data_IF_601833409548
#
_entry.id   IF_601833409548
#
_cell.length_a   1.000
_cell.length_b   1.000
_cell.length_c   1.000
_cell.angle_alpha   90.00
_cell.angle_beta   90.00
_cell.angle_gamma   90.00
#
_symmetry.space_group_name_H-M   'P 1'
#
loop_
_entity.id
_entity.type
_entity.pdbx_description
1 polymer ?
#
# COMPACT_ATOMS: atom_id res chain seq x y z
N UNK A 1 14.33 18.97 8.45
CA UNK A 1 13.70 18.96 9.23
C UNK A 1 13.83 17.62 10.22
N UNK A 2 13.88 17.96 11.53
CA UNK A 2 14.11 16.86 12.74
C UNK A 2 13.06 16.20 12.99
N UNK A 3 14.14 15.06 13.62
CA UNK A 3 13.32 13.68 13.60
C UNK A 3 12.32 13.84 14.89
N UNK A 4 12.29 14.53 16.10
CA UNK A 4 11.52 14.66 16.68
C UNK A 4 10.33 15.14 16.26
N UNK A 5 10.04 15.42 15.16
CA UNK A 5 8.98 15.84 14.72
C UNK A 5 8.08 14.91 13.95
N UNK A 6 8.65 13.83 13.32
CA UNK A 6 8.28 12.52 12.23
C UNK A 6 7.42 11.81 13.41
N UNK A 7 8.23 11.58 14.49
CA UNK A 7 7.76 10.59 15.64
C UNK A 7 6.70 10.27 15.89
N UNK A 8 5.98 11.13 16.25
CA UNK A 8 4.45 11.17 16.29
C UNK A 8 3.59 10.73 15.16
N UNK A 9 3.93 11.07 13.97
CA UNK A 9 3.32 10.84 12.81
C UNK A 9 3.53 9.28 12.26
N UNK A 10 4.70 8.08 13.04
CA UNK A 10 4.92 7.00 12.67
C UNK A 10 4.35 6.69 13.78
N UNK A 11 4.47 7.01 15.24
CA UNK A 11 3.27 6.42 16.07
C UNK A 11 2.24 6.31 15.36
N UNK A 12 1.28 7.16 15.24
CA UNK A 12 0.22 7.23 14.23
C UNK A 12 -0.24 6.09 13.30
N UNK A 13 0.64 6.14 12.22
CA UNK A 13 0.80 5.52 11.34
C UNK A 13 0.98 4.08 11.76
N UNK A 14 1.82 3.15 13.02
CA UNK A 14 2.15 2.28 13.54
C UNK A 14 1.00 1.98 14.14
N UNK A 15 0.14 2.48 14.98
CA UNK A 15 -1.46 2.41 15.76
C UNK A 15 -2.51 2.21 14.94
N UNK A 16 -2.26 3.06 13.68
CA UNK A 16 -3.18 2.78 12.58
C UNK A 16 -3.40 1.38 12.16
N UNK A 17 -2.03 0.99 11.71
CA UNK A 17 -1.62 -0.07 11.09
C UNK A 17 -2.04 -1.72 12.46
N UNK A 18 -1.64 -1.47 13.66
CA UNK A 18 -2.32 -2.09 14.68
C UNK A 18 -3.70 -1.83 15.00
N UNK A 19 -4.58 -1.44 14.67
CA UNK A 19 -6.26 -1.06 14.33
C UNK A 19 -6.88 -2.00 13.74
N UNK A 20 -5.62 -1.59 12.01
CA UNK A 20 -6.57 -2.08 10.82
C UNK A 20 -6.44 -3.91 10.83
N UNK A 21 -5.19 -4.19 11.65
CA UNK A 21 -5.00 -5.55 11.83
C UNK A 21 -5.87 -6.45 12.71
N UNK A 22 -6.32 -5.66 13.77
CA UNK A 22 -7.23 -6.00 15.07
C UNK A 22 -8.78 -5.98 14.43
N UNK A 23 -8.97 -4.96 13.57
CA UNK A 23 -10.56 -5.23 12.58
C UNK A 23 -10.17 -5.99 11.41
N UNK A 24 -9.06 -6.69 11.17
CA UNK A 24 -8.98 -7.41 9.99
C UNK A 24 -9.37 -9.12 11.40
N UNK A 25 -8.70 -8.94 12.13
CA UNK A 25 -9.27 -10.44 13.30
C UNK A 25 -10.65 -10.59 13.63
N UNK A 26 -11.49 -9.43 13.63
CA UNK A 26 -12.87 -9.35 13.26
C UNK A 26 -13.41 -9.76 12.46
N UNK A 27 -13.22 -9.43 11.41
CA UNK A 27 -13.62 -9.37 9.78
C UNK A 27 -13.54 -11.36 9.94
N UNK A 28 -12.83 -11.81 10.07
CA UNK A 28 -12.04 -13.37 10.08
C UNK A 28 -12.49 -14.09 11.01
N UNK A 29 -13.61 -13.61 11.91
CA UNK A 29 -14.21 -14.22 13.35
C UNK A 29 -13.26 -14.51 14.16
N UNK A 30 -12.34 -14.07 14.26
CA UNK A 30 -11.55 -14.40 15.52
C UNK A 30 -12.42 -13.74 16.88
N UNK A 31 -12.13 -14.81 17.69
CA UNK A 31 -12.76 -14.46 19.02
C UNK A 31 -12.37 -13.70 20.02
N UNK A 32 -11.98 -12.67 19.33
CA UNK A 32 -11.25 -11.28 19.78
C UNK A 32 -12.51 -10.28 20.42
N UNK A 33 -12.30 -9.79 21.58
CA UNK A 33 -13.21 -8.84 22.12
C UNK A 33 -13.85 -7.77 20.77
N UNK A 34 -15.05 -7.46 20.61
CA UNK A 34 -15.14 -6.65 19.70
C UNK A 34 -15.31 -5.44 20.94
N UNK A 35 -14.41 -4.28 20.00
CA UNK A 35 -14.78 -2.61 20.74
C UNK A 35 -16.30 -2.38 20.63
N UNK A 36 -16.72 -1.20 21.56
CA UNK A 36 -18.09 -0.48 20.99
C UNK A 36 -17.86 0.28 19.52
N UNK A 37 -16.89 0.68 18.88
CA UNK A 37 -17.30 1.28 17.38
C UNK A 37 -16.87 0.35 16.34
N UNK A 38 -17.29 0.18 15.67
CA UNK A 38 -17.74 -0.54 14.27
C UNK A 38 -16.30 -0.39 13.78
N UNK A 39 -15.06 -1.33 14.02
CA UNK A 39 -13.56 -1.06 13.30
C UNK A 39 -13.67 -2.19 12.07
N UNK A 40 -14.55 -2.67 11.92
CA UNK A 40 -14.79 -3.54 10.78
C UNK A 40 -15.40 -2.92 9.67
N UNK A 41 -15.28 -1.98 9.34
CA UNK A 41 -16.49 -0.52 8.68
C UNK A 41 -15.39 -0.45 7.90
N UNK A 42 -14.40 0.18 8.74
CA UNK A 42 -13.33 0.96 8.66
C UNK A 42 -11.63 -0.03 8.44
N UNK A 43 -11.39 -0.86 8.47
CA UNK A 43 -10.64 -1.54 8.11
C UNK A 43 -9.81 -1.18 6.92
N UNK A 44 -10.38 -0.90 5.71
CA UNK A 44 -9.98 -0.99 4.37
C UNK A 44 -9.09 0.36 4.37
N UNK A 45 -9.97 1.30 4.68
CA UNK A 45 -9.74 2.71 4.60
C UNK A 45 -8.63 2.94 5.78
N UNK A 46 -8.71 2.39 6.70
CA UNK A 46 -7.47 3.02 8.00
C UNK A 46 -6.44 1.67 7.23
N UNK A 47 -6.23 0.91 6.90
CA UNK A 47 -5.03 0.20 5.98
C UNK A 47 -4.62 0.86 5.37
N UNK A 48 -4.91 1.57 3.72
CA UNK A 48 -4.62 2.10 2.73
C UNK A 48 -4.88 4.01 3.10
N UNK A 49 -5.23 4.35 3.75
CA UNK A 49 -5.51 5.48 3.55
C UNK A 49 -4.96 6.49 5.27
N UNK A 50 -5.30 5.35 6.14
CA UNK A 50 -4.39 5.18 7.59
C UNK A 50 -3.04 5.53 7.77
N UNK A 51 -2.50 4.05 7.39
CA UNK A 51 -1.64 3.02 7.25
C UNK A 51 -0.50 3.75 6.05
N UNK A 52 -1.15 3.08 5.43
CA UNK A 52 -0.31 3.13 4.34
C UNK A 52 0.10 5.08 3.53
N UNK A 53 -1.14 5.61 3.55
CA UNK A 53 -1.03 6.76 3.21
C UNK A 53 -0.19 7.77 4.26
N UNK A 54 -0.01 7.14 5.51
CA UNK A 54 0.41 8.50 6.39
C UNK A 54 2.14 8.18 6.37
N UNK A 55 3.06 6.92 5.33
CA UNK A 55 4.24 6.66 5.25
C UNK A 55 4.82 6.71 3.96
N UNK A 56 4.11 7.12 3.27
CA UNK A 56 3.52 7.59 1.65
C UNK A 56 3.56 9.20 1.98
N UNK A 57 3.11 9.59 2.60
CA UNK A 57 3.38 11.10 2.94
C UNK A 57 4.12 11.55 3.62
N UNK A 58 4.73 10.95 4.33
CA UNK A 58 5.28 11.09 5.83
C UNK A 58 6.88 11.50 4.66
N UNK A 59 7.32 9.90 3.61
CA UNK A 59 8.64 9.75 3.21
C UNK A 59 8.57 10.74 1.89
N UNK A 60 7.28 11.35 1.50
CA UNK A 60 7.03 12.86 0.49
C UNK A 60 7.93 14.00 1.36
N UNK A 61 6.95 14.09 2.41
CA UNK A 61 7.51 15.31 3.15
C UNK A 61 8.71 15.52 3.50
N UNK A 62 9.39 14.27 3.90
CA UNK A 62 10.80 14.40 4.48
C UNK A 62 11.60 14.38 3.10
N UNK A 63 11.69 14.01 1.87
CA UNK A 63 11.96 14.36 0.88
C UNK A 63 11.73 15.78 0.55
N UNK A 64 10.88 16.61 0.59
CA UNK A 64 10.97 18.21 0.26
C UNK A 64 11.62 18.49 1.54
N UNK A 65 11.61 18.35 2.92
CA UNK A 65 12.41 19.10 3.54
C UNK A 65 11.70 20.14 4.59
N UNK A 66 10.35 20.35 4.35
CA UNK A 66 9.87 21.82 4.77
C UNK A 66 9.25 20.94 6.09
N UNK A 67 8.85 22.01 7.04
CA UNK A 67 7.76 21.40 8.32
C UNK A 67 6.58 21.69 7.98
N UNK A 68 6.06 22.65 6.87
CA UNK A 68 4.41 22.96 6.67
C UNK A 68 4.15 21.60 5.60
N UNK A 69 4.93 20.84 5.25
CA UNK A 69 4.39 19.05 5.01
C UNK A 69 4.34 18.40 5.68
N UNK A 70 4.20 18.61 7.01
CA UNK A 70 4.03 17.18 8.13
C UNK A 70 2.72 17.69 8.36
N UNK A 71 1.64 18.25 8.27
CA UNK A 71 -0.07 18.17 8.53
C UNK A 71 -0.38 17.26 7.62
N UNK A 72 0.29 16.92 6.16
CA UNK A 72 -0.49 15.94 5.36
C UNK A 72 -0.66 14.61 5.74
N UNK A 73 0.73 13.92 6.08
CA UNK A 73 0.42 12.68 6.82
C UNK A 73 0.02 12.41 8.42
N UNK A 74 0.00 13.82 9.12
CA UNK A 74 -0.41 14.33 10.02
C UNK A 74 -2.04 13.59 10.29
N UNK A 75 -2.49 14.41 9.28
CA UNK A 75 -4.19 14.28 9.10
C UNK A 75 -4.60 12.86 8.87
N UNK A 76 -3.59 12.19 7.75
CA UNK A 76 -3.66 10.95 7.25
C UNK A 76 -3.42 9.82 9.21
N UNK A 77 -2.43 9.92 9.95
CA UNK A 77 -2.74 9.40 11.00
C UNK A 77 -3.84 9.27 11.74
N UNK A 78 -4.21 11.03 12.21
CA UNK A 78 -4.94 11.20 13.01
C UNK A 78 -6.46 10.68 12.78
N UNK A 79 -7.02 11.00 11.16
CA UNK A 79 -8.20 10.62 10.40
C UNK A 79 -7.98 8.85 10.85
N UNK A 80 -7.20 8.05 10.26
CA UNK A 80 -7.21 6.49 11.24
C UNK A 80 -7.46 6.27 12.28
N UNK A 81 -6.88 7.16 13.47
CA UNK A 81 -7.30 6.26 14.92
C UNK A 81 -8.60 7.02 15.31
N UNK A 82 -9.17 8.18 14.39
CA UNK A 82 -10.31 8.85 15.05
C UNK A 82 -11.37 7.54 14.10
N UNK A 83 -11.43 6.87 13.21
CA UNK A 83 -12.18 5.97 12.66
C UNK A 83 -12.25 4.86 13.30
N UNK A 84 -10.94 4.29 14.26
CA UNK A 84 -10.57 3.20 14.75
C UNK A 84 -11.06 3.43 16.11
N UNK A 85 -11.82 4.99 16.82
CA UNK A 85 -12.33 5.38 17.95
C UNK A 85 -13.82 5.18 17.63
N UNK A 86 -14.33 5.37 16.52
CA UNK A 86 -15.48 5.80 16.41
C UNK A 86 -16.49 5.33 15.21
N UNK A 87 -15.51 4.22 14.27
CA UNK A 87 -15.91 3.66 13.39
C UNK A 87 -16.04 4.78 11.96
N UNK A 88 -17.05 5.03 11.02
CA UNK A 88 -16.70 5.90 9.90
C UNK A 88 -17.38 7.16 9.63
N UNK A 89 -16.94 8.10 10.94
CA UNK A 89 -17.57 9.34 11.09
C UNK A 89 -16.85 10.20 10.53
N UNK A 90 -17.51 10.97 10.30
CA UNK A 90 -16.92 11.99 9.43
C UNK A 90 -16.03 12.85 9.31
N UNK A 91 -15.55 13.06 10.51
CA UNK A 91 -14.10 13.28 11.02
C UNK A 91 -13.11 12.88 10.67
N UNK A 92 -13.57 11.74 10.48
CA UNK A 92 -12.07 10.45 10.32
C UNK A 92 -11.80 10.57 8.97
N UNK A 93 -13.21 10.65 8.15
CA UNK A 93 -13.00 10.51 6.69
C UNK A 93 -12.17 11.91 6.08
N UNK A 94 -13.29 13.29 6.40
CA UNK A 94 -12.61 14.84 6.44
C UNK A 94 -11.00 14.66 6.46
N UNK A 95 -10.54 14.00 7.67
CA UNK A 95 -8.58 14.28 7.94
C UNK A 95 -7.86 13.46 7.16
N UNK A 96 -8.92 12.39 6.44
CA UNK A 96 -7.93 11.33 5.40
C UNK A 96 -8.18 12.09 4.01
N UNK A 97 -9.27 12.96 3.61
CA UNK A 97 -8.96 13.79 2.46
C UNK A 97 -8.27 14.69 2.77
N UNK A 98 -7.95 15.69 3.84
CA UNK A 98 -6.99 16.55 4.05
C UNK A 98 -6.03 15.98 3.65
N UNK A 99 -5.51 14.66 4.21
CA UNK A 99 -4.13 14.14 4.18
C UNK A 99 -3.85 14.23 2.18
N UNK A 100 -4.59 13.59 1.69
CA UNK A 100 -4.25 13.35 0.40
C UNK A 100 -4.39 15.06 -0.44
N UNK A 101 -4.79 15.45 -0.06
CA UNK A 101 -4.96 17.50 -1.00
C UNK A 101 -3.27 17.91 -0.46
N UNK A 102 -3.17 17.40 1.07
CA UNK A 102 -2.17 17.98 1.57
C UNK A 102 -0.48 16.80 0.63
N UNK A 103 -1.39 15.91 0.51
CA UNK A 103 0.27 15.36 -0.67
C UNK A 103 0.10 15.64 -2.02
N UNK A 104 -0.66 15.72 -2.22
CA UNK A 104 -1.23 16.93 -3.76
C UNK A 104 -0.71 17.77 -3.19
N UNK A 105 -0.04 18.96 -2.48
CA UNK A 105 0.21 20.02 -2.52
C UNK A 105 2.17 19.94 -2.09
N UNK A 106 2.28 18.42 -1.25
CA UNK A 106 3.52 18.44 -1.42
C UNK A 106 4.58 17.85 -2.79
N UNK A 107 3.21 17.37 -3.56
CA UNK A 107 3.83 16.90 -4.83
C UNK A 107 3.69 18.08 -5.86
N UNK A 108 2.92 18.37 -5.49
CA UNK A 108 3.08 20.40 -6.08
C UNK A 108 4.91 21.12 -6.32
N UNK A 109 5.18 20.87 -4.87
CA UNK A 109 5.98 21.27 -4.16
C UNK A 109 7.52 20.74 -4.98
N UNK A 110 7.07 19.45 -5.03
CA UNK A 110 8.62 18.57 -5.71
C UNK A 110 8.20 19.10 -7.78
N UNK A 111 7.13 18.77 -7.84
CA UNK A 111 7.17 19.45 -9.42
C UNK A 111 7.69 20.46 -9.88
N UNK A 112 8.04 21.47 -8.86
CA UNK A 112 8.25 22.82 -9.32
C UNK A 112 10.14 22.80 -9.38
N UNK A 113 10.71 21.59 -8.85
CA UNK A 113 12.15 21.26 -8.45
C UNK A 113 12.56 20.23 -9.70
N UNK A 114 11.58 19.92 -10.66
CA UNK A 114 11.55 18.65 -11.16
C UNK A 114 10.66 17.89 -11.66
N UNK A 115 9.58 18.27 -12.61
CA UNK A 115 8.73 17.27 -13.19
C UNK A 115 9.21 16.17 -13.90
N UNK A 116 8.53 14.76 -13.96
CA UNK A 116 9.05 13.34 -14.33
C UNK A 116 7.68 12.80 -14.37
N UNK A 117 7.62 11.73 -15.74
CA UNK A 117 6.72 10.58 -15.84
C UNK A 117 6.74 10.13 -14.33
N UNK A 118 7.59 9.98 -13.77
CA UNK A 118 7.34 8.77 -12.38
C UNK A 118 6.98 9.82 -11.06
N UNK A 119 7.22 11.11 -10.89
CA UNK A 119 6.56 12.10 -10.06
C UNK A 119 5.28 12.10 -10.68
N UNK A 120 4.92 12.24 -12.22
CA UNK A 120 3.04 12.44 -12.36
C UNK A 120 2.42 11.01 -11.82
N UNK A 121 3.12 10.10 -12.13
CA UNK A 121 2.27 8.72 -11.48
C UNK A 121 2.01 9.01 -10.09
N UNK A 122 3.36 9.45 -9.30
CA UNK A 122 3.08 9.43 -7.89
C UNK A 122 1.83 10.61 -7.72
N UNK A 123 1.83 11.71 -8.32
CA UNK A 123 0.53 12.52 -8.46
C UNK A 123 -0.67 12.21 -8.65
N UNK A 124 -0.89 11.34 -10.04
CA UNK A 124 -2.09 10.43 -9.67
C UNK A 124 -2.60 9.77 -9.00
N UNK A 125 -1.67 9.30 -8.24
CA UNK A 125 -1.71 8.12 -6.92
C UNK A 125 -2.26 9.27 -5.71
N UNK A 126 -2.08 10.60 -5.74
CA UNK A 126 -2.12 11.53 -4.65
C UNK A 126 -4.03 11.96 -4.58
N UNK A 127 -4.05 12.14 -6.22
CA UNK A 127 -5.37 12.39 -6.92
C UNK A 127 -6.42 11.52 -6.83
N UNK A 128 -6.39 10.05 -6.93
CA UNK A 128 -7.26 9.28 -6.49
C UNK A 128 -7.47 8.89 -5.40
N UNK A 129 -6.10 8.89 -4.26
CA UNK A 129 -6.72 9.02 -2.83
C UNK A 129 -7.55 9.78 -2.92
N UNK A 130 -7.53 11.61 -2.55
CA UNK A 130 -8.68 12.34 -2.99
C UNK A 130 -10.05 12.08 -2.95
N UNK A 131 -9.79 11.31 -4.53
CA UNK A 131 -11.26 10.81 -5.41
C UNK A 131 -12.02 10.08 -4.32
N UNK A 132 -10.93 8.70 -3.85
CA UNK A 132 -11.29 7.19 -2.79
C UNK A 132 -12.16 8.31 -1.75
N UNK A 133 -10.86 9.26 -0.88
CA UNK A 133 -11.71 9.97 0.24
C UNK A 133 -13.42 10.84 0.07
N UNK A 134 -13.29 11.82 -0.95
CA UNK A 134 -14.47 12.41 -1.48
C UNK A 134 -15.58 12.03 -0.94
N UNK A 135 -15.42 10.48 -2.37
CA UNK A 135 -16.73 9.41 -2.38
C UNK A 135 -16.98 8.80 -1.53
N UNK A 136 -15.93 8.49 -0.43
CA UNK A 136 -16.54 7.99 0.67
C UNK A 136 -17.43 8.68 1.39
N UNK A 137 -16.78 10.28 1.78
CA UNK A 137 -17.22 11.34 2.46
C UNK A 137 -18.29 11.60 1.66
N UNK A 138 -19.01 11.41 0.13
CA UNK A 138 -20.51 12.07 -0.29
C UNK A 138 -21.04 10.70 0.36
N UNK A 139 -21.03 9.58 0.46
CA UNK A 139 -21.79 8.70 0.51
C UNK A 139 -21.80 7.16 0.17
N UNK A 140 -20.83 6.85 -0.76
CA UNK A 140 -20.27 5.71 -1.33
C UNK A 140 -19.50 4.66 -0.44
N UNK A 141 -19.91 3.56 -0.58
CA UNK A 141 -19.61 2.64 -0.12
C UNK A 141 -18.23 1.84 -0.21
N UNK A 142 -17.25 1.36 0.69
CA UNK A 142 -15.86 1.37 0.71
C UNK A 142 -15.63 0.57 -0.29
N UNK A 143 -16.38 -0.75 -0.69
CA UNK A 143 -16.11 -0.92 -2.51
C UNK A 143 -16.36 -0.30 -3.18
N UNK A 144 -16.92 0.22 -3.24
CA UNK A 144 -17.23 0.97 -4.34
C UNK A 144 -16.26 1.73 -4.92
N UNK A 145 -15.28 2.23 -3.61
CA UNK A 145 -14.09 3.00 -4.12
C UNK A 145 -12.77 2.83 -3.75
N UNK A 146 -12.79 0.92 -3.83
CA UNK A 146 -11.41 0.60 -4.06
C UNK A 146 -11.12 0.58 -5.31
N UNK A 147 -11.42 1.21 -6.38
CA UNK A 147 -10.63 0.78 -7.72
C UNK A 147 -9.56 2.21 -7.39
N UNK A 148 -10.43 3.42 -6.92
CA UNK A 148 -9.69 4.75 -6.51
C UNK A 148 -8.29 4.04 -5.81
N UNK A 149 -8.96 3.94 -4.38
CA UNK A 149 -7.93 3.09 -3.16
C UNK A 149 -6.60 2.00 -4.37
N UNK A 150 -6.69 1.29 -5.24
CA UNK A 150 -5.71 0.80 -6.01
C UNK A 150 -4.99 1.43 -6.93
N UNK A 151 -5.62 2.60 -7.47
CA UNK A 151 -4.95 3.92 -8.17
C UNK A 151 -4.23 4.19 -7.17
N UNK A 152 -4.53 4.95 -5.88
CA UNK A 152 -3.51 5.15 -5.11
C UNK A 152 -2.41 4.68 -5.25
N UNK A 153 -2.56 3.48 -4.33
CA UNK A 153 -0.93 2.60 -4.09
C UNK A 153 -0.29 2.11 -4.52
N UNK A 154 -1.25 1.68 -6.08
CA UNK A 154 -0.51 0.97 -7.56
C UNK A 154 0.46 2.35 -8.41
N UNK A 155 -0.13 3.25 -8.30
CA UNK A 155 0.56 4.45 -9.15
C UNK A 155 1.54 5.05 -8.74
N UNK A 156 1.37 5.64 -7.19
CA UNK A 156 2.45 5.99 -6.21
C UNK A 156 3.36 4.63 -6.35
N UNK A 157 3.10 3.57 -5.74
CA UNK A 157 4.78 2.33 -5.96
C UNK A 157 5.16 2.19 -7.34
N UNK A 158 4.19 2.33 -8.84
CA UNK A 158 4.49 2.10 -10.05
C UNK A 158 5.81 3.49 -10.48
N UNK A 159 5.24 4.47 -9.81
CA UNK A 159 5.96 6.11 -10.15
C UNK A 159 7.56 5.71 -9.42
N UNK A 160 7.08 5.18 -8.26
CA UNK A 160 8.83 5.15 -7.24
C UNK A 160 9.36 3.98 -8.65
N UNK A 161 8.81 2.93 -8.70
CA UNK A 161 9.91 2.07 -9.63
C UNK A 161 10.19 2.55 -10.86
N UNK A 162 9.54 3.09 -11.59
CA UNK A 162 10.03 4.25 -12.94
C UNK A 162 11.28 4.92 -12.61
N UNK A 163 10.86 5.74 -11.15
CA UNK A 163 12.23 6.98 -10.75
C UNK A 163 13.51 6.25 -10.88
N UNK A 164 13.30 4.67 -10.00
CA UNK A 164 15.07 3.89 -10.22
C UNK A 164 15.02 3.11 -11.55
N UNK A 165 14.03 2.94 -12.46
CA UNK A 165 13.93 1.95 -13.43
C UNK A 165 14.56 2.90 -14.30
N UNK A 166 14.28 4.47 -14.35
CA UNK A 166 15.05 4.98 -15.49
C UNK A 166 16.52 5.35 -15.79
N UNK A 167 17.35 5.01 -14.38
CA UNK A 167 18.60 4.67 -14.68
C UNK A 167 19.28 3.36 -15.81
N UNK A 168 18.71 2.57 -15.79
CA UNK A 168 18.71 1.80 -16.82
C UNK A 168 17.66 1.69 -18.24
N UNK A 169 16.82 2.39 -18.10
CA UNK A 169 15.77 2.77 -19.51
C UNK A 169 16.16 3.56 -20.56
N UNK A 170 16.46 3.18 -21.75
CA UNK A 170 16.71 4.03 -23.14
C UNK A 170 15.14 4.05 -23.94
N UNK A 171 14.44 5.45 -24.19
CA UNK A 171 14.22 5.59 -25.32
C UNK A 171 12.64 6.29 -25.10
N UNK A 172 11.81 7.09 -25.37
CA UNK A 172 10.39 7.46 -25.09
C UNK A 172 9.25 6.58 -25.29
N UNK A 173 9.70 5.78 -25.94
CA UNK A 173 7.96 4.48 -25.92
C UNK A 173 8.24 4.05 -24.99
N UNK A 174 9.06 4.05 -23.89
CA UNK A 174 8.67 2.96 -22.84
C UNK A 174 7.55 3.63 -21.37
N UNK A 175 7.86 5.16 -21.68
CA UNK A 175 7.38 6.38 -20.98
C UNK A 175 6.18 6.42 -21.07
N UNK A 176 5.81 6.63 -22.94
CA UNK A 176 4.76 6.50 -23.53
C UNK A 176 4.12 5.58 -23.38
N UNK A 177 4.11 4.39 -23.34
CA UNK A 177 3.32 3.08 -22.70
C UNK A 177 3.14 3.11 -21.64
N UNK A 178 3.98 3.19 -20.40
CA UNK A 178 3.86 3.80 -18.92
C UNK A 178 2.56 4.78 -18.97
N UNK A 179 2.57 5.90 -19.49
CA UNK A 179 1.74 6.66 -19.18
C UNK A 179 0.08 6.26 -19.86
N UNK A 180 0.30 5.82 -21.20
CA UNK A 180 -1.19 5.07 -21.67
C UNK A 180 -1.48 4.12 -20.59
N UNK A 181 -1.07 3.11 -19.67
CA UNK A 181 -1.44 2.21 -18.90
C UNK A 181 -1.99 3.25 -17.95
N UNK A 182 -1.31 4.16 -17.21
CA UNK A 182 -1.70 4.84 -15.70
C UNK A 182 -3.02 5.51 -16.50
N UNK A 183 -3.14 6.27 -17.58
CA UNK A 183 -4.31 6.55 -18.07
C UNK A 183 -5.35 5.41 -17.92
N UNK A 184 -4.89 4.14 -18.60
CA UNK A 184 -5.96 3.22 -18.60
C UNK A 184 -6.80 2.84 -17.41
N UNK A 185 -6.07 3.28 -16.20
CA UNK A 185 -6.37 2.78 -14.92
C UNK A 185 -7.32 3.90 -14.12
N UNK A 186 -6.69 5.00 -15.07
CA UNK A 186 -7.76 6.26 -14.25
C UNK A 186 -9.13 5.96 -14.72
N UNK A 187 -8.93 5.85 -16.23
CA UNK A 187 -10.36 5.90 -16.88
C UNK A 187 -10.91 4.36 -16.71
N UNK A 188 -10.45 3.37 -16.38
CA UNK A 188 -10.66 2.44 -15.68
C UNK A 188 -11.51 2.62 -14.05
N UNK A 189 -10.98 3.64 -13.60
CA UNK A 189 -11.20 3.84 -11.88
C UNK A 189 -13.10 4.50 -12.44
N UNK A 190 -12.52 5.51 -13.43
CA UNK A 190 -14.15 6.49 -13.70
C UNK A 190 -15.08 5.91 -14.05
N UNK A 191 -14.30 4.99 -15.42
CA UNK A 191 -15.63 4.07 -15.86
C UNK A 191 -16.54 2.88 -15.13
N UNK A 192 -15.83 2.48 -14.03
CA UNK A 192 -16.62 1.58 -12.92
C UNK A 192 -17.99 2.27 -12.37
N UNK A 193 -17.80 3.66 -12.58
CA UNK A 193 -19.32 4.39 -11.83
C UNK A 193 -20.36 4.89 -12.74
N UNK A 194 -20.07 4.73 -14.18
CA UNK A 194 -20.90 4.90 -15.20
C UNK A 194 -21.13 3.64 -15.88
N UNK A 195 -20.11 2.48 -16.22
CA UNK A 195 -20.38 0.96 -16.36
C UNK A 195 -19.62 -0.06 -15.49
N UNK A 196 -20.03 0.02 -14.64
CA UNK A 196 -19.30 -0.87 -13.66
C UNK A 196 -18.68 -2.43 -14.36
N UNK A 197 -19.24 -2.64 -15.27
CA UNK A 197 -18.82 -4.29 -15.71
C UNK A 197 -18.02 -3.71 -16.63
N UNK A 198 -18.57 -2.66 -17.63
CA UNK A 198 -17.18 -2.48 -18.93
C UNK A 198 -15.98 -1.70 -17.76
N UNK A 199 -16.30 -1.22 -16.93
CA UNK A 199 -15.27 -0.20 -16.28
C UNK A 199 -14.71 -1.24 -15.27
N UNK A 200 -14.66 -2.13 -15.09
CA UNK A 200 -14.21 -3.46 -13.81
C UNK A 200 -13.25 -4.02 -15.07
N UNK A 201 -14.01 -4.63 -16.20
CA UNK A 201 -12.76 -4.95 -17.09
C UNK A 201 -11.81 -4.34 -17.88
N UNK A 202 -12.13 -3.18 -17.88
CA UNK A 202 -10.84 -2.20 -18.16
C UNK A 202 -10.17 -2.12 -17.57
N UNK A 203 -10.27 -1.92 -15.74
CA UNK A 203 -9.39 -1.20 -14.78
C UNK A 203 -8.84 -2.66 -14.58
N UNK A 204 -9.06 -4.09 -14.83
CA UNK A 204 -8.66 -5.35 -14.05
C UNK A 204 -7.33 -5.29 -15.72
N UNK A 205 -7.70 -5.47 -16.84
CA UNK A 205 -6.51 -5.02 -18.29
C UNK A 205 -6.13 -3.95 -18.25
N UNK A 206 -6.23 -3.04 -17.50
CA UNK A 206 -5.00 -1.59 -17.25
C UNK A 206 -3.58 -2.30 -16.27
N UNK A 207 -4.47 -3.20 -15.32
CA UNK A 207 -3.81 -3.49 -13.97
C UNK A 207 -2.64 -5.15 -14.37
N UNK A 208 -3.50 -5.74 -15.15
CA UNK A 208 -2.44 -6.60 -15.99
C UNK A 208 -1.17 -5.93 -16.74
N UNK A 209 -1.57 -5.02 -17.54
CA UNK A 209 -1.06 -4.23 -18.62
C UNK A 209 0.31 -3.39 -17.83
N UNK A 210 0.05 -2.81 -16.66
CA UNK A 210 0.78 -2.04 -15.79
C UNK A 210 1.57 -3.22 -14.72
N UNK A 211 1.38 -4.71 -14.39
CA UNK A 211 2.02 -5.61 -14.35
C UNK A 211 3.12 -6.12 -15.01
N UNK A 212 2.85 -6.14 -16.50
CA UNK A 212 3.37 -6.74 -17.19
C UNK A 212 4.53 -5.82 -17.70
N UNK A 213 4.22 -4.36 -17.48
CA UNK A 213 4.92 -3.33 -17.71
C UNK A 213 6.32 -3.43 -16.81
N UNK A 214 5.85 -3.44 -14.96
CA UNK A 214 6.85 -3.64 -14.64
C UNK A 214 7.72 -4.63 -14.33
N UNK A 215 7.18 -6.17 -14.70
CA UNK A 215 8.18 -7.30 -14.84
C UNK A 215 9.00 -7.26 -16.09
N UNK A 216 9.08 -6.49 -17.04
CA UNK A 216 9.48 -6.35 -18.27
C UNK A 216 10.32 -5.26 -18.05
N UNK A 217 10.34 -3.86 -17.17
CA UNK A 217 11.10 -3.22 -17.02
C UNK A 217 11.91 -2.70 -15.94
N UNK A 218 11.22 -3.56 -14.79
CA UNK A 218 11.97 -3.40 -13.69
C UNK A 218 13.06 -3.93 -13.43
N UNK A 219 14.19 -3.49 -12.67
CA UNK A 219 15.30 -4.02 -12.59
C UNK A 219 15.42 -4.91 -11.29
N UNK A 220 14.15 -5.11 -10.63
CA UNK A 220 13.54 -6.17 -9.75
C UNK A 220 14.35 -7.50 -10.54
N UNK A 221 13.81 -7.95 -11.79
CA UNK A 221 14.29 -9.02 -12.52
C UNK A 221 15.97 -9.01 -13.25
N UNK A 222 17.02 -8.22 -12.62
CA UNK A 222 17.85 -8.11 -12.76
C UNK A 222 18.77 -8.78 -11.52
N UNK A 223 18.07 -7.64 -10.20
CA UNK A 223 18.71 -7.65 -9.19
C UNK A 223 18.23 -8.91 -8.31
N UNK A 224 17.04 -9.94 -8.50
CA UNK A 224 16.81 -10.90 -7.37
C UNK A 224 18.05 -11.89 -7.97
N UNK A 225 18.99 -11.47 -8.95
CA UNK A 225 19.90 -12.81 -9.21
C UNK A 225 21.33 -12.27 -8.56
N UNK A 226 20.64 -11.57 -7.70
CA UNK A 226 22.42 -10.92 -7.15
C UNK A 226 21.96 -11.39 -5.30
N UNK A 227 22.65 -10.92 -4.46
CA UNK A 227 22.91 -11.29 -3.29
C UNK A 227 22.50 -10.14 -2.41
N UNK A 228 22.51 -10.70 -1.05
CA UNK A 228 22.09 -9.53 -0.05
C UNK A 228 20.83 -9.10 0.15
N UNK A 229 20.76 -7.17 0.41
CA UNK A 229 20.08 -6.67 0.51
C UNK A 229 18.87 -6.06 -0.95
N UNK A 230 19.30 -6.06 -2.34
CA UNK A 230 19.05 -5.98 -3.45
C UNK A 230 18.04 -7.57 -4.05
N UNK A 231 18.76 -8.40 -3.76
CA UNK A 231 18.38 -9.70 -3.77
C UNK A 231 16.47 -10.33 -2.70
N UNK A 232 16.52 -9.58 -1.94
CA UNK A 232 15.64 -9.55 -0.58
C UNK A 232 14.49 -8.73 -1.54
N UNK A 233 14.80 -7.51 -1.92
CA UNK A 233 14.08 -6.11 -2.19
C UNK A 233 13.42 -7.11 -3.53
N UNK A 234 13.98 -7.57 -4.44
CA UNK A 234 13.85 -7.82 -5.53
C UNK A 234 13.07 -8.97 -5.61
N UNK A 235 12.93 -9.76 -4.53
CA UNK A 235 12.16 -11.18 -4.23
C UNK A 235 10.45 -10.44 -3.69
N UNK A 236 10.60 -9.87 -2.89
CA UNK A 236 9.47 -9.60 -2.36
C UNK A 236 8.72 -8.15 -3.58
N UNK A 237 9.56 -7.52 -4.58
CA UNK A 237 8.68 -7.06 -5.81
C UNK A 237 7.97 -7.91 -6.95
N UNK A 238 8.97 -8.37 -6.87
CA UNK A 238 8.45 -9.82 -7.61
C UNK A 238 7.26 -10.31 -7.37
N UNK A 239 7.29 -11.58 -6.20
CA UNK A 239 6.46 -11.80 -5.71
C UNK A 239 4.94 -10.34 -5.34
N UNK A 240 5.17 -9.91 -5.12
CA UNK A 240 4.28 -8.29 -5.25
C UNK A 240 3.65 -8.41 -6.53
N UNK A 241 4.25 -8.24 -7.63
CA UNK A 241 3.54 -8.42 -9.18
C UNK A 241 3.02 -9.57 -9.30
N UNK A 242 3.36 -10.59 -8.79
CA UNK A 242 2.67 -11.99 -9.18
C UNK A 242 1.00 -11.59 -8.33
N UNK A 243 1.05 -10.80 -7.41
CA UNK A 243 -0.62 -10.94 -6.32
C UNK A 243 -0.95 -9.60 -7.57
N UNK A 244 -0.86 -8.69 -8.08
CA UNK A 244 -1.34 -7.49 -8.56
C UNK A 244 -1.81 -8.19 -10.05
N UNK A 245 -0.79 -9.43 -10.14
CA UNK A 245 -1.45 -10.01 -11.45
C UNK A 245 -2.46 -10.75 -11.24
N UNK A 246 -2.49 -11.42 -10.08
CA UNK A 246 -3.38 -11.96 -10.01
C UNK A 246 -5.04 -11.23 -9.39
N UNK A 247 -4.83 -9.78 -8.52
CA UNK A 247 -5.78 -9.18 -8.87
C UNK A 247 -6.36 -8.84 -10.25
N UNK A 248 -5.11 -8.08 -10.99
CA UNK A 248 -5.48 -7.80 -12.70
C UNK A 248 -6.74 -9.42 -13.48
N UNK A 249 -6.38 -10.48 -13.62
CA UNK A 249 -7.35 -11.65 -13.89
C UNK A 249 -7.98 -11.44 -13.28
N UNK A 250 -8.61 -11.30 -12.33
CA UNK A 250 -9.87 -11.53 -11.02
C UNK A 250 -10.98 -11.01 -11.52
N UNK A 251 -10.25 -9.47 -11.69
CA UNK A 251 -11.19 -7.96 -12.15
C UNK A 251 -11.37 -7.88 -13.93
N UNK A 252 -9.97 -8.42 -14.55
CA UNK A 252 -10.63 -8.32 -16.34
C UNK A 252 -11.47 -9.67 -16.21
N UNK A 253 -11.22 -10.87 -15.82
CA UNK A 253 -12.25 -11.79 -16.00
C UNK A 253 -13.68 -11.38 -15.47
N UNK A 254 -13.77 -11.37 -14.09
CA UNK A 254 -14.90 -11.29 -13.88
C UNK A 254 -15.59 -9.56 -13.33
N UNK A 255 -14.73 -8.59 -13.50
CA UNK A 255 -15.44 -7.16 -13.54
C UNK A 255 -15.21 -6.92 -11.64
N UNK A 256 -15.73 -6.00 -11.53
CA UNK A 256 -15.55 -5.35 -10.23
C UNK A 256 -16.85 -5.96 -9.34
N UNK A 257 -16.37 -6.47 -8.23
CA UNK A 257 -17.09 -6.97 -7.39
C UNK A 257 -17.29 -5.92 -6.03
N UNK A 258 -18.25 -6.07 -5.04
CA UNK A 258 -18.39 -5.36 -4.09
C UNK A 258 -18.29 -6.25 -2.64
N UNK A 259 -18.66 -7.57 -2.85
CA UNK A 259 -18.78 -8.42 -1.51
C UNK A 259 -18.05 -10.14 -1.87
N UNK A 260 -18.31 -10.87 -0.92
CA UNK A 260 -17.57 -11.99 -1.09
C UNK A 260 -16.35 -12.11 -1.00
N UNK A 261 -16.21 -13.57 -1.50
CA UNK A 261 -14.57 -14.45 -1.37
C UNK A 261 -13.89 -13.91 -2.68
N UNK A 262 -14.32 -13.11 -3.66
CA UNK A 262 -13.93 -12.67 -4.62
C UNK A 262 -13.45 -11.35 -4.34
N UNK A 263 -14.07 -10.38 -3.85
CA UNK A 263 -14.01 -9.57 -3.82
C UNK A 263 -12.84 -9.28 -2.08
N UNK A 264 -12.76 -10.21 -1.47
CA UNK A 264 -11.90 -10.86 -0.16
C UNK A 264 -10.61 -11.12 -0.93
N UNK A 265 -10.40 -11.81 -2.04
CA UNK A 265 -9.01 -12.61 -2.95
C UNK A 265 -8.57 -10.95 -3.57
N UNK A 266 -9.39 -10.54 -4.55
CA UNK A 266 -9.07 -9.18 -4.93
C UNK A 266 -8.49 -8.03 -3.93
N UNK A 267 -9.12 -7.58 -3.07
CA UNK A 267 -8.52 -6.86 -1.88
C UNK A 267 -7.22 -7.38 -1.19
N UNK A 268 -6.82 -8.77 -1.07
CA UNK A 268 -5.98 -9.08 -0.01
C UNK A 268 -4.97 -9.31 -1.51
N UNK A 269 -5.08 -9.77 -2.27
CA UNK A 269 -3.80 -9.72 -3.62
C UNK A 269 -3.52 -8.12 -3.78
N UNK A 270 -4.13 -6.50 -3.78
CA UNK A 270 -3.54 -5.97 -4.02
C UNK A 270 -3.16 -4.92 -2.42
N UNK A 271 -4.12 -4.63 -1.77
CA UNK A 271 -3.26 -4.47 -0.41
C UNK A 271 -2.58 -5.32 0.40
N UNK A 272 -2.69 -6.43 0.18
CA UNK A 272 -2.05 -7.71 1.31
C UNK A 272 -0.58 -8.02 0.48
N UNK A 273 -0.97 -8.59 -0.80
CA UNK A 273 -0.05 -9.19 -1.38
C UNK A 273 1.16 -8.23 -2.05
N UNK A 274 0.50 -7.21 -2.79
CA UNK A 274 1.31 -6.58 -3.68
C UNK A 274 1.93 -4.92 -2.60
N UNK A 275 0.56 -4.13 -1.98
CA UNK A 275 1.22 -3.53 -0.96
C UNK A 275 2.34 -3.84 -0.33
N UNK A 276 1.94 -4.64 1.05
CA UNK A 276 2.39 -5.07 2.07
C UNK A 276 4.27 -5.74 1.71
N UNK A 277 3.86 -6.33 0.63
CA UNK A 277 4.79 -6.96 -0.09
C UNK A 277 6.25 -5.22 -0.18
N UNK A 278 5.65 -4.83 -0.53
CA UNK A 278 6.14 -3.40 -0.93
C UNK A 278 6.66 -2.43 0.68
N UNK A 279 6.13 -2.74 1.22
CA UNK A 279 6.48 -1.99 2.31
C UNK A 279 7.19 -2.78 3.15
N UNK A 280 7.16 -4.03 2.84
CA UNK A 280 8.78 -5.21 3.65
C UNK A 280 9.67 -5.19 2.90
N UNK A 281 9.76 -5.11 1.84
CA UNK A 281 10.82 -4.83 0.70
C UNK A 281 11.74 -3.93 0.59
N UNK A 282 10.91 -2.98 0.78
CA UNK A 282 11.63 -0.95 0.80
C UNK A 282 11.59 -0.74 2.43
N UNK A 283 11.20 -1.03 3.64
CA UNK A 283 11.62 -1.26 5.00
C UNK A 283 12.75 -0.97 5.12
N UNK A 284 13.97 -1.81 5.18
CA UNK A 284 15.18 -1.18 4.98
C UNK A 284 15.92 -0.40 4.25
N UNK A 285 15.32 0.61 3.60
CA UNK A 285 15.75 1.61 2.97
C UNK A 285 15.38 2.67 3.09
N UNK A 286 13.42 2.94 3.21
CA UNK A 286 12.80 4.11 3.71
C UNK A 286 12.62 4.52 5.44
N UNK A 287 12.97 3.29 6.31
CA UNK A 287 12.67 3.43 7.69
C UNK A 287 13.94 4.46 7.99
N UNK A 288 15.05 3.95 7.36
CA UNK A 288 16.36 5.02 8.20
C UNK A 288 16.42 6.33 7.41
N UNK A 289 16.00 6.61 5.87
CA UNK A 289 15.71 7.60 5.21
C UNK A 289 15.08 8.89 6.62
N UNK A 290 13.66 8.25 7.01
CA UNK A 290 12.52 8.93 8.14
C UNK A 290 12.93 8.81 9.35
N UNK A 291 13.37 7.90 10.30
CA UNK A 291 13.90 7.72 11.27
C UNK A 291 15.18 8.38 11.53
N UNK A 292 16.16 8.36 10.61
CA UNK A 292 17.59 8.18 10.65
C UNK A 292 18.09 7.11 11.71
N UNK A 293 17.62 6.58 12.18
CA UNK A 293 18.29 5.22 12.35
C UNK A 293 18.48 4.11 11.81
N UNK A 294 19.61 3.02 11.47
CA UNK A 294 19.73 2.13 10.68
C UNK A 294 18.79 1.24 10.78
N UNK A 295 18.28 0.77 9.40
CA UNK A 295 17.57 -1.03 9.38
C UNK A 295 18.58 -1.90 8.70
N UNK A 296 19.72 -3.02 9.18
CA UNK A 296 20.28 -3.46 8.26
C UNK A 296 19.95 -4.82 8.22
N UNK A 297 20.68 -5.10 6.51
CA UNK A 297 19.42 -6.59 6.22
C UNK A 297 20.03 -7.02 7.04
N UNK A 298 18.87 -8.40 7.32
CA UNK A 298 19.07 -9.51 7.92
C UNK A 298 18.48 -11.07 6.94
N UNK A 299 18.93 -12.40 6.92
CA UNK A 299 18.19 -13.50 6.49
C UNK A 299 16.92 -13.32 6.93
N UNK A 300 17.14 -12.98 7.96
CA UNK A 300 15.39 -13.35 9.09
C UNK A 300 13.73 -12.56 8.60
N UNK A 301 14.43 -11.27 7.92
CA UNK A 301 13.48 -10.84 6.78
C UNK A 301 12.99 -11.38 5.75
N UNK A 302 13.37 -12.50 5.13
CA UNK A 302 12.73 -13.53 4.66
C UNK A 302 11.74 -13.97 5.57
N UNK A 303 11.21 -14.25 6.50
CA UNK A 303 10.63 -15.51 7.16
C UNK A 303 8.92 -14.62 6.99
N UNK A 304 8.75 -13.36 7.71
CA UNK A 304 7.81 -12.58 7.39
C UNK A 304 7.37 -12.32 6.08
N UNK A 305 8.27 -12.45 5.19
CA UNK A 305 7.97 -12.28 3.76
C UNK A 305 7.36 -13.79 3.27
N UNK A 306 7.96 -14.97 3.43
CA UNK A 306 7.44 -16.22 2.99
C UNK A 306 6.40 -16.32 3.56
N UNK A 307 6.08 -16.12 5.41
CA UNK A 307 4.64 -16.32 5.90
C UNK A 307 4.15 -15.72 4.99
N UNK A 308 3.90 -14.52 4.99
CA UNK A 308 2.95 -13.74 4.25
C UNK A 308 2.36 -13.72 2.86
N UNK A 309 3.14 -14.33 1.83
CA UNK A 309 2.99 -14.86 0.93
C UNK A 309 2.59 -16.10 0.55
N UNK A 310 2.88 -17.32 1.11
CA UNK A 310 2.52 -18.64 1.49
C UNK A 310 0.66 -18.65 2.44
N UNK A 311 0.65 -17.70 3.26
CA UNK A 311 -0.36 -17.67 3.67
C UNK A 311 -1.31 -16.98 3.09
N UNK A 312 -1.38 -15.77 2.10
CA UNK A 312 -2.07 -15.69 1.34
C UNK A 312 -2.44 -16.18 -0.12
N UNK A 313 -1.32 -17.16 -0.48
CA UNK A 313 -1.60 -18.30 -1.24
C UNK A 313 -2.83 -19.19 -0.70
N UNK A 314 -2.62 -19.68 0.17
CA UNK A 314 -3.44 -20.59 1.40
C UNK A 314 -4.96 -19.67 0.94
N UNK A 315 -4.92 -18.34 1.45
CA UNK A 315 -6.89 -17.69 1.37
C UNK A 315 -7.10 -17.22 0.30
N UNK A 316 -6.36 -17.06 -0.84
CA UNK A 316 -6.46 -16.66 -2.08
C UNK A 316 -6.95 -17.93 -3.11
N UNK A 317 -6.25 -18.45 -3.08
CA UNK A 317 -5.86 -19.97 -3.26
C UNK A 317 -6.86 -21.54 -3.17
N UNK A 318 -6.90 -21.38 -1.72
CA UNK A 318 -7.26 -22.38 -1.45
C UNK A 318 -9.01 -21.91 -0.75
N UNK A 319 -9.24 -21.21 0.35
CA UNK A 319 -9.64 -20.58 1.25
C UNK A 319 -10.76 -19.82 0.66
N UNK A 320 -10.87 -19.04 -0.31
CA UNK A 320 -11.99 -18.53 -1.47
C UNK A 320 -12.13 -19.30 -2.24
N UNK A 321 -11.79 -20.81 -2.77
CA UNK A 321 -12.06 -21.26 -3.43
C UNK A 321 -13.19 -22.57 -3.29
N UNK A 322 -12.49 -23.30 -2.49
CA UNK A 322 -12.91 -24.39 -1.83
C UNK A 322 -14.16 -24.15 -0.55
N UNK A 323 -14.16 -22.88 -0.42
CA UNK A 323 -15.33 -22.59 0.74
C UNK A 323 -14.72 -23.48 2.02
N UNK A 324 -13.40 -23.71 2.27
CA UNK A 324 -13.08 -24.12 3.48
C UNK A 324 -13.25 -23.09 4.55
N UNK A 325 -13.55 -22.50 5.23
CA UNK A 325 -13.45 -21.38 6.24
C UNK A 325 -12.69 -21.05 6.98
N UNK A 326 -12.61 -22.65 7.80
CA UNK A 326 -11.26 -22.46 8.71
C UNK A 326 -9.55 -22.56 8.34
N UNK A 327 -9.52 -23.05 6.94
CA UNK A 327 -8.34 -22.23 6.24
C UNK A 327 -7.85 -21.50 5.97
N UNK A 328 -9.68 -20.86 5.31
CA UNK A 328 -9.27 -19.64 5.51
C UNK A 328 -8.61 -18.38 6.78
N UNK A 329 -9.55 -18.74 7.86
CA UNK A 329 -9.27 -18.66 9.37
C UNK A 329 -8.13 -18.28 9.64
N UNK A 330 -7.40 -19.73 9.45
CA UNK A 330 -6.11 -19.86 9.85
C UNK A 330 -5.09 -18.69 9.04
N UNK A 331 -5.14 -19.03 7.68
CA UNK A 331 -4.70 -17.97 6.99
C UNK A 331 -4.49 -16.31 7.04
N UNK A 332 -5.65 -16.01 7.71
CA UNK A 332 -5.67 -14.81 7.95
C UNK A 332 -5.21 -14.50 9.31
N UNK A 333 -5.50 -15.69 10.11
CA UNK A 333 -4.12 -14.95 11.44
C UNK A 333 -2.70 -15.21 10.87
N UNK A 334 -2.51 -15.93 10.10
CA UNK A 334 -0.92 -16.05 9.93
C UNK A 334 -0.50 -14.94 8.84
N UNK A 335 -1.75 -14.30 8.07
CA UNK A 335 -1.26 -12.84 7.60
C UNK A 335 -0.76 -11.82 8.32
N UNK A 336 -2.13 -11.97 9.75
CA UNK A 336 -1.37 -10.97 11.03
C UNK A 336 -0.02 -11.19 11.35
N UNK A 337 0.29 -12.53 11.81
CA UNK A 337 1.34 -12.93 12.62
C UNK A 337 2.86 -12.39 11.50
N UNK A 338 2.41 -12.12 10.23
CA UNK A 338 3.57 -11.90 9.06
C UNK A 338 3.40 -10.87 9.31
N UNK A 339 2.49 -10.00 9.24
CA UNK A 339 2.69 -8.34 9.33
C UNK A 339 3.15 -7.87 10.80
N UNK A 340 2.74 -8.28 11.82
CA UNK A 340 3.90 -8.24 13.05
C UNK A 340 4.78 -8.74 13.39
N UNK A 341 5.35 -9.98 13.05
CA UNK A 341 6.18 -10.40 12.69
C UNK A 341 7.42 -9.70 11.71
N UNK A 342 7.22 -9.29 10.97
CA UNK A 342 8.14 -8.01 10.09
C UNK A 342 8.83 -7.16 11.10
N UNK A 343 7.24 -6.14 11.76
CA UNK A 343 7.25 -5.54 12.03
C UNK A 343 8.60 -5.48 13.87
N UNK A 344 8.22 -6.57 14.53
CA UNK A 344 9.39 -6.95 15.33
C UNK A 344 10.84 -7.64 14.86
N UNK A 345 10.75 -8.23 13.87
CA UNK A 345 12.14 -8.15 12.81
C UNK A 345 12.78 -7.00 12.31
N UNK A 346 11.68 -5.84 12.39
CA UNK A 346 12.36 -4.32 12.18
C UNK A 346 13.14 -3.55 13.37
N UNK A 347 12.06 -3.65 14.17
CA UNK A 347 12.33 -3.10 15.62
C UNK A 347 14.09 -3.99 16.24
N UNK A 348 14.00 -5.21 16.20
CA UNK A 348 15.03 -6.16 16.82
C UNK A 348 15.74 -5.45 16.33
N UNK A 349 16.37 -5.33 14.37
CA UNK A 349 17.37 -5.47 14.12
C UNK A 349 17.81 -3.37 13.83
N UNK A 350 16.32 -3.07 13.95
CA UNK A 350 17.10 -1.50 14.51
C UNK A 350 17.47 -0.95 15.60
N UNK A 351 17.40 -1.90 16.56
CA UNK A 351 17.38 -1.22 18.40
C UNK A 351 18.67 -1.80 18.55
N UNK A 352 19.22 -3.09 17.81
CA UNK A 352 20.72 -3.67 18.06
C UNK A 352 21.61 -3.04 17.43
N UNK A 353 21.15 -2.20 15.84
CA UNK A 353 22.02 -1.46 15.60
C UNK A 353 22.50 -0.31 15.65
N UNK A 354 21.27 0.30 16.46
CA UNK A 354 21.28 1.61 17.00
C UNK A 354 22.70 1.14 18.82
N UNK A 355 22.20 0.08 19.68
CA UNK A 355 23.56 -0.18 20.47
C UNK A 355 24.54 0.17 19.91
N UNK A 356 25.38 -0.78 18.84
CA UNK A 356 26.23 -1.02 18.53
C UNK A 356 27.22 0.38 18.27
N UNK A 357 26.40 1.37 17.66
CA UNK A 357 26.55 2.86 17.71
C UNK A 357 26.82 3.50 18.94
N UNK A 358 26.35 3.27 20.02
CA UNK A 358 26.00 4.16 21.33
C UNK A 358 27.70 3.52 22.26
N UNK A 359 28.21 2.30 22.15
CA UNK A 359 29.38 1.75 22.30
C UNK A 359 30.60 1.77 21.59
N UNK A 360 30.52 2.80 20.65
CA UNK A 360 31.57 3.04 19.92
C UNK A 360 32.34 4.77 19.29
#
# INVERSE_FOLDING_TARGET
>A
MGVGLRVPVLVGAALTLLGGLYAALLLSGAGVPAPSAPVEEVHGPVMVLGFVGSLVALERAVALGRRIALPAPGCSAAGGLVLLGGGPWFVGKLLLVLGGVGLLGIYRELWKRGGSVALLAQVVGAFAWCAAGLLWVAGFLVPEVVPWLVVFVVATIAGERLELARVGMRGAGVERWFLGVLCGLVVGALAVHLWPSVGGHLFGFALLALTGWLVVFDVARRTVRGSGLPRYVAAGLLAGYGWLAVAGVLWAGGGVVLDGDRYDAVLHSVFLGFTMSMVFAHAPVILPAVLRRPLPYHRALYAPLALLHLSLAVRVGIGDTTGLKDLWRWACYANVVAVLGFVGCAAALSSAAGRKRGTA
#
